data_IF_374914769966
#
_entry.id   IF_374914769966
#
_cell.length_a   1.000
_cell.length_b   1.000
_cell.length_c   1.000
_cell.angle_alpha   90.00
_cell.angle_beta   90.00
_cell.angle_gamma   90.00
#
_symmetry.space_group_name_H-M   'P 1'
#
loop_
_entity.id
_entity.type
_entity.pdbx_description
1 polymer ?
#
# COMPACT_ATOMS: atom_id res chain seq x y z
N UNK A 1 -19.52 -16.05 -10.10
CA UNK A 1 -18.05 -15.19 -10.58
C UNK A 1 -17.09 -15.81 -10.24
N UNK A 2 -16.18 -15.18 -11.51
CA UNK A 2 -14.88 -16.00 -11.74
C UNK A 2 -13.86 -15.81 -10.88
N UNK A 3 -12.83 -16.74 -10.08
CA UNK A 3 -12.87 -17.19 -9.23
C UNK A 3 -11.49 -16.14 -8.73
N UNK A 4 -10.82 -15.81 -10.44
CA UNK A 4 -9.78 -14.74 -10.66
C UNK A 4 -10.01 -13.23 -10.12
N UNK A 5 -11.11 -13.12 -10.28
CA UNK A 5 -11.77 -11.21 -9.91
C UNK A 5 -12.04 -11.09 -8.59
N UNK A 6 -12.19 -12.30 -7.76
CA UNK A 6 -12.46 -12.12 -6.21
C UNK A 6 -11.25 -11.65 -5.02
N UNK A 7 -9.74 -11.87 -6.20
CA UNK A 7 -8.61 -11.41 -5.67
C UNK A 7 -8.31 -10.24 -5.57
N UNK A 8 -8.41 -9.25 -7.09
CA UNK A 8 -8.12 -8.22 -6.86
C UNK A 8 -9.05 -7.19 -5.81
N UNK A 9 -10.13 -7.43 -6.16
CA UNK A 9 -11.22 -6.66 -5.03
C UNK A 9 -11.08 -7.14 -3.39
N UNK A 10 -10.69 -8.46 -2.85
CA UNK A 10 -10.23 -8.13 -1.57
C UNK A 10 -8.79 -7.68 -1.03
N UNK A 11 -8.55 -7.63 -1.95
CA UNK A 11 -7.04 -6.95 -1.80
C UNK A 11 -7.50 -5.58 -1.77
N UNK A 12 -7.64 -5.15 -2.88
CA UNK A 12 -8.09 -3.79 -2.64
C UNK A 12 -9.01 -3.05 -1.61
N UNK A 13 -10.06 -4.11 -1.40
CA UNK A 13 -10.82 -3.57 -0.08
C UNK A 13 -9.99 -3.47 1.42
N UNK A 14 -9.00 -5.11 1.69
CA UNK A 14 -8.11 -4.64 2.65
C UNK A 14 -7.54 -3.21 3.01
N UNK A 15 -6.81 -2.97 1.42
CA UNK A 15 -5.75 -1.37 1.36
C UNK A 15 -6.34 -0.62 1.67
N UNK A 16 -7.77 -0.30 0.71
CA UNK A 16 -8.28 0.84 1.75
C UNK A 16 -8.74 1.13 2.93
N UNK A 17 -9.09 0.05 3.75
CA UNK A 17 -9.33 -0.41 5.67
C UNK A 17 -7.74 0.24 5.73
N UNK A 18 -7.24 -0.32 5.13
CA UNK A 18 -5.92 -0.18 5.86
C UNK A 18 -5.35 1.45 6.13
N UNK A 19 -5.38 2.00 5.00
CA UNK A 19 -5.74 3.27 4.55
C UNK A 19 -6.42 4.23 5.63
N UNK A 20 -7.59 4.04 5.90
CA UNK A 20 -8.68 4.52 6.66
C UNK A 20 -8.01 4.42 8.10
N UNK A 21 -7.46 3.06 8.27
CA UNK A 21 -6.81 3.02 9.68
C UNK A 21 -5.69 3.95 9.95
N UNK A 22 -4.67 4.27 9.29
CA UNK A 22 -3.54 5.25 9.00
C UNK A 22 -3.87 6.31 9.49
N UNK A 23 -4.97 6.87 8.00
CA UNK A 23 -5.51 8.54 8.36
C UNK A 23 -6.43 8.38 9.80
N UNK A 24 -7.03 7.22 10.26
CA UNK A 24 -7.37 7.55 11.76
C UNK A 24 -6.24 7.91 12.79
N UNK A 25 -5.05 7.16 12.44
CA UNK A 25 -3.63 7.23 13.42
C UNK A 25 -3.32 8.20 13.33
N UNK A 26 -3.04 8.79 12.43
CA UNK A 26 -2.47 10.35 11.97
C UNK A 26 -3.02 11.16 12.62
N UNK A 27 -4.93 11.37 12.87
CA UNK A 27 -5.51 12.04 13.04
C UNK A 27 -5.73 12.04 14.62
N UNK A 28 -5.79 10.82 15.01
CA UNK A 28 -6.00 10.74 16.64
C UNK A 28 -5.13 10.14 17.71
N UNK A 29 -4.42 9.34 17.15
CA UNK A 29 -3.01 9.06 17.54
C UNK A 29 -2.01 9.73 18.47
N UNK A 30 -1.60 9.65 19.66
CA UNK A 30 -0.94 9.85 20.61
C UNK A 30 0.89 10.54 19.95
N UNK A 31 0.90 12.09 19.92
CA UNK A 31 1.98 12.00 19.17
C UNK A 31 3.31 11.61 19.90
N UNK A 32 3.43 10.58 21.31
CA UNK A 32 4.39 10.58 21.84
C UNK A 32 5.18 9.30 21.04
N UNK A 33 4.70 9.04 20.05
CA UNK A 33 5.27 7.68 19.06
C UNK A 33 4.27 7.81 17.83
N UNK A 34 5.49 8.19 17.28
CA UNK A 34 4.86 8.08 15.41
C UNK A 34 4.27 6.31 14.66
N UNK A 35 3.31 6.93 15.23
CA UNK A 35 2.93 4.76 15.18
C UNK A 35 2.28 5.11 14.16
N UNK A 36 2.04 5.97 13.19
CA UNK A 36 1.21 6.58 11.79
C UNK A 36 2.97 6.17 10.71
N UNK A 37 3.44 6.85 10.95
CA UNK A 37 4.79 5.92 10.56
C UNK A 37 5.37 4.63 10.53
N UNK A 38 5.40 4.12 12.02
CA UNK A 38 5.43 2.04 11.95
C UNK A 38 4.31 2.04 10.54
N UNK A 39 3.01 2.00 10.88
CA UNK A 39 1.96 1.82 10.28
C UNK A 39 2.10 1.94 8.68
N UNK A 40 2.67 2.91 8.17
CA UNK A 40 2.76 3.65 6.77
C UNK A 40 3.62 2.18 6.59
N UNK A 41 5.08 1.98 6.64
CA UNK A 41 6.34 0.58 6.64
C UNK A 41 5.93 -0.09 6.66
N UNK A 42 4.75 -0.89 7.92
CA UNK A 42 4.13 -1.96 7.70
C UNK A 42 3.25 -2.04 6.18
N UNK A 43 2.49 -1.21 6.19
CA UNK A 43 1.54 -1.15 4.73
C UNK A 43 2.30 -0.99 3.62
N UNK A 44 3.76 -0.48 3.51
CA UNK A 44 4.24 -0.11 2.33
C UNK A 44 5.32 -2.03 1.93
N UNK A 45 5.51 -2.72 3.08
CA UNK A 45 5.91 -3.74 3.15
C UNK A 45 4.89 -5.04 2.63
N UNK A 46 3.71 -4.60 3.04
CA UNK A 46 2.73 -5.46 2.47
C UNK A 46 2.08 -4.73 0.79
N UNK A 47 2.21 -4.18 0.76
CA UNK A 47 1.94 -3.78 -0.43
C UNK A 47 3.04 -4.19 -1.85
N UNK A 48 4.82 -4.63 -1.25
CA UNK A 48 5.58 -5.23 -1.42
C UNK A 48 4.63 -7.04 -2.14
N UNK A 49 4.31 -7.56 -1.06
CA UNK A 49 3.24 -8.37 -1.38
C UNK A 49 2.35 -8.52 -2.62
N UNK A 50 1.35 -7.52 -2.35
CA UNK A 50 0.44 -6.89 -3.45
C UNK A 50 1.17 -7.33 -4.91
N UNK A 51 1.91 -6.49 -5.08
CA UNK A 51 2.91 -5.88 -6.30
C UNK A 51 3.57 -7.31 -6.99
N UNK A 52 4.06 -8.24 -6.11
CA UNK A 52 4.63 -9.41 -6.07
C UNK A 52 3.28 -10.45 -6.66
N UNK A 53 2.58 -10.40 -6.20
CA UNK A 53 1.35 -11.60 -6.22
C UNK A 53 0.57 -10.66 -7.74
N UNK A 54 0.78 -9.48 -7.75
CA UNK A 54 0.19 -8.81 -9.47
C UNK A 54 1.05 -9.34 -10.65
N UNK A 55 2.32 -9.45 -10.04
CA UNK A 55 2.80 -9.79 -11.35
C UNK A 55 2.74 -11.16 -11.51
N UNK A 56 2.54 -12.01 -10.99
CA UNK A 56 2.51 -13.68 -11.57
C UNK A 56 0.62 -13.34 -11.89
N UNK A 57 -0.33 -12.99 -11.17
CA UNK A 57 -1.75 -13.04 -11.50
C UNK A 57 -2.63 -11.94 -12.52
N UNK A 58 -1.44 -10.87 -13.08
CA UNK A 58 -2.39 -9.79 -14.25
C UNK A 58 -0.96 -9.95 -15.02
N UNK A 59 0.54 -9.44 -14.39
CA UNK A 59 1.35 -8.99 -15.89
C UNK A 59 1.71 -10.11 -16.47
N UNK A 60 1.98 -11.98 -15.70
CA UNK A 60 2.40 -12.67 -16.98
C UNK A 60 1.36 -14.02 -16.59
N UNK A 61 -0.09 -13.39 -17.10
CA UNK A 61 -1.52 -13.71 -16.76
C UNK A 61 -1.99 -13.65 -18.74
N UNK A 62 -2.35 -15.03 -18.92
CA UNK A 62 -2.71 -15.28 -20.49
C UNK A 62 -4.21 -14.47 -20.71
N UNK A 63 -4.95 -14.03 -19.30
CA UNK A 63 -6.39 -12.83 -19.69
C UNK A 63 -5.83 -11.71 -18.16
N UNK A 64 -5.47 -10.53 -18.78
CA UNK A 64 -5.37 -9.38 -18.17
C UNK A 64 -6.57 -8.61 -17.73
N UNK A 65 -6.76 -9.14 -16.49
CA UNK A 65 -7.94 -8.48 -15.28
C UNK A 65 -7.64 -7.25 -15.58
N UNK A 66 -8.12 -5.70 -15.82
CA UNK A 66 -7.84 -4.79 -15.73
C UNK A 66 -8.48 -4.18 -14.14
N UNK A 67 -8.97 -5.15 -13.95
CA UNK A 67 -9.22 -4.70 -12.36
C UNK A 67 -8.11 -4.74 -11.27
N UNK A 68 -6.86 -5.57 -11.54
CA UNK A 68 -5.95 -5.65 -10.75
C UNK A 68 -5.07 -4.16 -10.75
N UNK A 69 -5.17 -3.33 -11.71
CA UNK A 69 -4.63 -2.07 -12.13
C UNK A 69 -4.80 -1.39 -10.29
N UNK A 70 -6.14 -1.26 -9.96
CA UNK A 70 -5.80 -0.65 -8.75
C UNK A 70 -5.29 -1.04 -7.61
N UNK A 71 -5.84 -2.53 -7.11
CA UNK A 71 -4.84 -2.67 -6.40
C UNK A 71 -3.50 -2.13 -6.26
N UNK A 72 -3.07 -2.95 -7.52
CA UNK A 72 -1.50 -2.01 -8.04
C UNK A 72 -1.07 -1.25 -7.82
N UNK A 73 -2.13 0.21 -8.27
CA UNK A 73 -1.50 2.02 -8.10
C UNK A 73 -1.51 2.45 -6.81
N UNK A 74 -2.49 1.43 -6.16
CA UNK A 74 -2.88 1.73 -4.54
C UNK A 74 -1.50 1.11 -3.94
N UNK A 75 -0.88 -0.03 -4.36
CA UNK A 75 0.67 -0.26 -3.73
C UNK A 75 1.67 0.52 -4.14
N UNK A 76 1.86 1.01 -5.30
CA UNK A 76 2.81 1.45 -5.71
C UNK A 76 2.63 3.09 -5.23
N UNK A 77 1.43 3.67 -5.17
CA UNK A 77 1.56 5.13 -4.62
C UNK A 77 2.09 5.17 -2.77
N UNK A 78 1.28 3.90 -2.37
CA UNK A 78 1.93 3.51 -0.61
C UNK A 78 3.62 3.93 -0.61
N UNK A 79 4.03 2.99 -1.08
CA UNK A 79 5.90 2.77 -1.25
C UNK A 79 5.92 4.26 -1.88
N UNK A 80 5.77 4.87 -2.79
CA UNK A 80 6.41 6.29 -3.39
C UNK A 80 6.10 7.01 -2.00
N UNK A 81 5.14 6.98 -1.51
CA UNK A 81 4.63 7.89 -0.45
C UNK A 81 5.84 7.63 0.80
N UNK A 82 6.13 6.58 1.32
CA UNK A 82 6.89 5.99 2.50
C UNK A 82 7.99 6.51 1.87
N UNK A 83 8.91 6.09 0.19
CA UNK A 83 10.28 6.50 -0.07
C UNK A 83 10.49 7.84 0.36
N UNK A 84 9.41 9.37 -0.44
CA UNK A 84 9.22 10.16 -0.48
C UNK A 84 9.47 10.83 1.44
N UNK A 85 9.06 10.46 2.44
CA UNK A 85 8.74 10.71 4.22
C UNK A 85 10.16 10.36 3.96
N UNK A 86 11.20 9.70 3.67
CA UNK A 86 12.54 8.73 4.02
C UNK A 86 13.35 9.85 3.36
N UNK A 87 13.24 10.31 2.51
CA UNK A 87 13.68 11.25 1.29
C UNK A 87 13.73 12.54 2.30
N UNK A 88 12.48 13.08 2.60
CA UNK A 88 12.36 14.31 3.70
C UNK A 88 13.07 14.51 4.62
N UNK A 89 12.94 12.83 5.69
CA UNK A 89 13.64 12.86 7.17
C UNK A 89 15.39 12.51 6.70
N UNK A 90 15.63 12.34 5.69
CA UNK A 90 17.49 12.29 5.30
C UNK A 90 17.70 13.92 4.92
N UNK A 91 16.71 14.58 3.99
CA UNK A 91 17.36 15.92 4.00
C UNK A 91 17.58 16.57 5.38
N UNK A 92 16.14 16.63 6.48
CA UNK A 92 15.87 17.43 7.55
C UNK A 92 16.90 17.09 8.35
N UNK A 93 17.24 15.59 8.70
CA UNK A 93 18.42 15.41 9.82
C UNK A 93 19.84 16.40 9.17
N UNK A 94 20.25 16.61 8.31
CA UNK A 94 21.27 17.24 7.89
C UNK A 94 21.52 19.13 8.12
N UNK A 95 20.05 19.28 8.47
CA UNK A 95 19.49 20.89 8.46
C UNK A 95 19.40 21.27 10.14
#
# INVERSE_FOLDING_TARGET
MNKLMIFPIIITVIQLISFGHLYYIHKYGSGQFPADFIELNILSICNIGVLILAYFLYFKADIKLSIWLVPVLLAAITILLLVVIYIIMWINKYK
#
